data_IF_859867197387
#
_entry.id   IF_859867197387
#
_cell.length_a   1.000
_cell.length_b   1.000
_cell.length_c   1.000
_cell.angle_alpha   90.00
_cell.angle_beta   90.00
_cell.angle_gamma   90.00
#
_symmetry.space_group_name_H-M   'P 1'
#
loop_
_entity.id
_entity.type
_entity.pdbx_description
1 polymer ?
#
# COMPACT_ATOMS: atom_id res chain seq x y z
N UNK A 1 -37.22 1.00 -23.52
CA UNK A 1 -35.67 0.10 -24.23
C UNK A 1 -34.86 0.71 -24.14
N UNK A 2 -33.99 1.19 -24.74
CA UNK A 2 -32.68 1.72 -24.92
C UNK A 2 -32.42 2.93 -23.57
N UNK A 3 -32.87 3.28 -22.77
CA UNK A 3 -32.63 3.80 -21.52
C UNK A 3 -32.52 2.74 -20.46
N UNK A 4 -32.81 1.71 -20.38
CA UNK A 4 -32.51 1.04 -19.32
C UNK A 4 -31.43 -0.06 -19.94
N UNK A 5 -31.01 -0.14 -21.03
CA UNK A 5 -29.67 -1.33 -21.13
C UNK A 5 -28.73 -0.34 -20.82
N UNK A 6 -28.91 1.44 -21.11
CA UNK A 6 -27.59 1.79 -20.82
C UNK A 6 -27.51 1.87 -19.34
N UNK A 7 -28.48 2.01 -18.15
CA UNK A 7 -28.51 1.92 -16.88
C UNK A 7 -27.72 0.49 -16.45
N UNK A 8 -28.15 -0.54 -16.88
CA UNK A 8 -27.98 -1.87 -16.71
C UNK A 8 -26.15 -2.29 -16.63
N UNK A 9 -26.00 -1.66 -18.40
CA UNK A 9 -24.48 -1.53 -18.32
C UNK A 9 -23.92 -0.73 -17.87
N UNK A 10 -23.92 0.21 -16.90
CA UNK A 10 -23.69 1.01 -16.16
C UNK A 10 -23.24 1.04 -15.12
N UNK A 11 -24.56 -0.48 -14.46
CA UNK A 11 -24.35 -0.59 -13.12
C UNK A 11 -23.50 -1.56 -13.31
N UNK A 12 -23.13 -2.49 -14.25
CA UNK A 12 -22.32 -3.73 -14.64
C UNK A 12 -20.86 -3.10 -14.88
N UNK A 13 -20.91 -2.30 -15.17
CA UNK A 13 -19.30 -1.81 -15.16
C UNK A 13 -19.12 -0.96 -13.85
N UNK A 14 -19.58 -0.74 -13.06
CA UNK A 14 -19.42 0.03 -11.69
C UNK A 14 -19.36 -1.51 -10.57
N UNK A 15 -20.31 -2.29 -10.95
CA UNK A 15 -20.22 -3.84 -9.68
C UNK A 15 -18.39 -4.19 -10.33
N UNK A 16 -18.65 -4.59 -12.01
CA UNK A 16 -16.77 -5.27 -12.11
C UNK A 16 -15.95 -4.41 -11.61
N UNK A 17 -15.84 -3.03 -11.66
CA UNK A 17 -14.47 -2.15 -11.78
C UNK A 17 -14.64 -2.21 -9.57
N UNK A 18 -15.58 -2.43 -8.95
CA UNK A 18 -15.66 -2.66 -7.27
C UNK A 18 -15.30 -4.04 -6.95
N UNK A 19 -15.76 -5.08 -7.62
CA UNK A 19 -15.22 -6.37 -7.78
C UNK A 19 -13.78 -6.62 -7.47
N UNK A 20 -13.24 -6.06 -9.00
CA UNK A 20 -11.58 -6.02 -9.69
C UNK A 20 -10.92 -5.33 -8.21
N UNK A 21 -11.09 -3.76 -7.83
CA UNK A 21 -10.53 -2.89 -7.07
C UNK A 21 -10.53 -4.11 -5.64
N UNK A 22 -11.42 -4.64 -4.88
CA UNK A 22 -11.81 -5.52 -3.96
C UNK A 22 -11.06 -6.65 -3.99
N UNK A 23 -10.70 -6.90 -5.23
CA UNK A 23 -10.09 -7.95 -5.07
C UNK A 23 -8.61 -7.83 -5.27
N UNK A 24 -8.56 -6.86 -6.01
CA UNK A 24 -6.94 -6.34 -5.63
C UNK A 24 -6.50 -6.14 -4.49
N UNK A 25 -7.45 -5.39 -3.39
CA UNK A 25 -7.04 -4.92 -2.48
C UNK A 25 -6.99 -6.11 -0.71
N UNK A 26 -8.08 -6.33 -1.41
CA UNK A 26 -8.51 -7.37 0.30
C UNK A 26 -7.98 -8.70 -0.45
N UNK A 27 -7.74 -9.32 -1.29
CA UNK A 27 -7.31 -10.31 -1.42
C UNK A 27 -6.68 -11.25 -0.06
N UNK A 28 -7.44 -12.20 0.06
CA UNK A 28 -7.26 -13.44 1.46
C UNK A 28 -5.90 -14.13 0.60
N UNK A 29 -4.50 -13.89 0.91
CA UNK A 29 -3.23 -14.66 0.30
C UNK A 29 -3.95 -16.28 1.17
N UNK A 30 -3.31 -17.18 0.57
CA UNK A 30 -2.95 -18.47 1.25
C UNK A 30 -2.24 -18.04 1.80
N UNK A 31 -1.80 -18.76 3.29
CA UNK A 31 -1.22 -18.56 4.28
C UNK A 31 -0.07 -19.39 4.05
N UNK A 32 1.37 -18.92 4.56
CA UNK A 32 2.59 -19.39 4.07
C UNK A 32 2.98 -20.17 4.70
N UNK A 33 3.13 -21.58 3.97
CA UNK A 33 3.69 -22.72 4.24
C UNK A 33 4.95 -22.65 4.74
N UNK A 34 5.71 -23.66 6.01
CA UNK A 34 6.72 -23.95 6.55
C UNK A 34 8.34 -23.33 5.31
N UNK A 35 7.83 -24.50 3.82
CA UNK A 35 8.47 -24.35 2.46
C UNK A 35 8.78 -23.32 2.43
N UNK A 36 7.93 -22.76 2.12
CA UNK A 36 7.58 -21.31 1.25
C UNK A 36 8.45 -20.05 1.81
N UNK A 37 8.20 -19.93 3.41
CA UNK A 37 9.12 -18.88 4.33
C UNK A 37 10.41 -19.64 4.29
N UNK A 38 10.85 -20.92 4.18
CA UNK A 38 12.44 -21.06 3.74
C UNK A 38 13.16 -20.59 2.19
N UNK A 39 12.03 -21.06 1.16
CA UNK A 39 12.42 -20.34 0.12
C UNK A 39 12.77 -18.38 -0.38
N UNK A 40 11.78 -17.71 0.54
CA UNK A 40 11.70 -16.58 0.65
C UNK A 40 13.00 -16.13 1.63
N UNK A 41 13.33 -16.91 2.57
CA UNK A 41 14.17 -16.69 3.53
C UNK A 41 15.62 -16.92 2.78
N UNK A 42 15.98 -17.60 2.29
CA UNK A 42 16.92 -18.29 1.18
C UNK A 42 17.44 -17.13 0.27
N UNK A 43 16.09 -16.64 -0.52
CA UNK A 43 16.25 -16.01 -1.97
C UNK A 43 16.62 -14.42 -1.01
N UNK A 44 16.39 -14.12 -0.20
CA UNK A 44 16.29 -12.77 1.25
C UNK A 44 17.77 -13.07 1.29
N UNK A 45 18.49 -13.86 2.24
CA UNK A 45 19.73 -13.50 2.29
C UNK A 45 20.55 -14.13 1.24
N UNK A 46 20.26 -14.27 0.09
CA UNK A 46 21.72 -13.73 -1.04
C UNK A 46 21.56 -12.64 -1.50
N UNK A 47 20.18 -12.14 -0.95
CA UNK A 47 20.51 -10.55 -1.52
C UNK A 47 21.15 -9.35 -0.80
N UNK A 48 21.29 -9.85 0.69
CA UNK A 48 22.28 -9.69 1.76
C UNK A 48 23.63 -9.01 1.31
N UNK A 49 23.77 -10.27 0.76
CA UNK A 49 25.51 -9.89 0.17
C UNK A 49 25.47 -9.02 -0.97
N UNK A 50 24.59 -8.09 -1.06
CA UNK A 50 24.45 -6.92 -2.07
C UNK A 50 25.21 -5.55 -1.48
N UNK A 51 25.35 -4.74 -2.17
CA UNK A 51 25.81 -3.60 -1.02
C UNK A 51 24.28 -3.08 -0.81
N UNK A 52 23.91 -2.76 0.48
CA UNK A 52 22.88 -1.58 0.62
C UNK A 52 21.53 -2.71 1.18
N UNK A 53 21.68 -4.00 1.09
CA UNK A 53 20.52 -4.71 1.86
C UNK A 53 21.00 -5.23 3.30
N UNK A 54 19.65 -4.56 4.17
CA UNK A 54 19.62 -4.67 5.19
C UNK A 54 18.56 -4.80 5.90
N UNK A 55 18.41 -6.12 6.50
CA UNK A 55 17.30 -6.97 7.01
C UNK A 55 17.91 -7.95 7.81
N UNK A 56 17.07 -7.73 9.01
CA UNK A 56 16.99 -8.68 10.47
C UNK A 56 16.65 -9.71 10.21
N UNK A 57 17.13 -10.66 9.46
CA UNK A 57 16.97 -12.27 9.31
C UNK A 57 15.86 -12.92 10.32
N UNK A 58 16.50 -12.80 11.56
CA UNK A 58 15.76 -13.42 11.99
C UNK A 58 14.10 -13.31 12.74
N UNK A 59 13.91 -11.60 12.80
CA UNK A 59 13.18 -10.64 13.28
C UNK A 59 11.65 -10.89 11.96
N UNK A 60 12.65 -11.25 10.61
CA UNK A 60 11.59 -11.30 9.60
C UNK A 60 11.09 -12.66 9.77
N UNK A 61 11.89 -13.75 9.78
CA UNK A 61 11.75 -15.13 9.49
C UNK A 61 10.44 -15.36 10.50
N UNK A 62 10.51 -15.46 11.74
CA UNK A 62 9.78 -14.96 12.73
C UNK A 62 8.00 -14.63 12.24
N UNK A 63 8.14 -12.82 11.54
CA UNK A 63 7.41 -12.55 10.85
C UNK A 63 6.51 -13.35 9.69
N UNK A 64 7.35 -14.06 9.19
CA UNK A 64 7.02 -15.13 8.30
C UNK A 64 5.98 -16.14 8.45
N UNK A 65 6.75 -16.87 9.60
CA UNK A 65 6.23 -18.20 10.11
C UNK A 65 4.65 -17.49 10.83
N UNK A 66 4.38 -16.31 11.48
CA UNK A 66 3.46 -16.05 12.35
C UNK A 66 2.70 -15.79 11.17
N UNK A 67 2.86 -16.34 10.10
CA UNK A 67 1.44 -14.99 8.84
C UNK A 67 -0.02 -15.79 9.38
N UNK A 68 -1.04 -14.97 9.42
CA UNK A 68 -2.23 -15.01 9.15
C UNK A 68 -3.25 -14.47 8.20
N UNK A 69 -2.32 -14.30 7.20
CA UNK A 69 -3.26 -13.87 6.03
C UNK A 69 -3.71 -12.43 5.67
N UNK A 70 -3.64 -11.62 6.85
CA UNK A 70 -3.67 -10.20 7.29
C UNK A 70 -3.08 -9.73 6.78
N UNK A 71 -3.80 -7.79 6.54
CA UNK A 71 -3.10 -7.08 5.85
C UNK A 71 -2.46 -6.92 7.29
N UNK A 72 -1.04 -6.56 6.80
CA UNK A 72 -0.13 -5.77 8.09
C UNK A 72 0.67 -4.00 7.39
N UNK A 73 0.79 -3.57 8.68
CA UNK A 73 1.63 -2.31 8.01
C UNK A 73 3.03 -1.91 8.64
N UNK A 74 3.62 -0.97 8.05
CA UNK A 74 4.93 -0.54 8.44
C UNK A 74 4.77 0.77 8.44
N UNK A 75 4.80 0.85 9.94
CA UNK A 75 5.07 1.98 10.62
C UNK A 75 6.80 2.47 10.40
N UNK A 76 7.05 3.40 8.99
CA UNK A 76 8.62 3.82 9.61
C UNK A 76 8.82 5.61 9.54
N UNK A 77 9.81 5.34 10.39
CA UNK A 77 10.01 6.31 10.97
C UNK A 77 11.40 6.94 10.43
N UNK A 78 11.89 8.18 9.63
CA UNK A 78 13.27 8.70 8.59
C UNK A 78 13.57 9.49 9.43
N UNK A 79 15.07 9.64 9.45
CA UNK A 79 15.90 11.15 9.47
C UNK A 79 16.97 10.85 8.20
N UNK A 80 16.81 11.75 7.28
CA UNK A 80 18.13 11.79 6.06
C UNK A 80 19.04 12.18 6.51
N UNK A 81 20.32 11.92 5.64
CA UNK A 81 21.19 12.40 5.68
C UNK A 81 20.99 13.42 4.89
N UNK A 82 22.54 14.85 5.21
CA UNK A 82 22.40 15.55 4.69
C UNK A 82 22.96 15.49 3.08
N UNK A 83 23.98 14.81 2.94
CA UNK A 83 24.18 13.94 1.76
C UNK A 83 24.36 12.70 1.74
N UNK A 84 23.68 12.51 0.47
CA UNK A 84 23.19 10.59 0.08
C UNK A 84 24.59 9.65 0.52
N UNK A 85 24.42 8.90 1.19
CA UNK A 85 25.79 7.81 1.57
C UNK A 85 26.07 6.29 0.82
N UNK A 86 25.98 7.03 -0.44
CA UNK A 86 26.07 6.04 -1.82
C UNK A 86 27.49 5.19 -1.57
N UNK A 87 27.59 4.29 -1.71
CA UNK A 87 28.70 3.60 -1.65
C UNK A 87 29.63 3.94 -3.20
N UNK A 88 31.32 3.98 -2.67
CA UNK A 88 31.48 4.26 -4.00
C UNK A 88 31.97 4.00 -5.00
N UNK A 89 31.67 4.58 -6.03
CA UNK A 89 31.89 3.54 -7.29
C UNK A 89 30.29 3.73 -8.24
N UNK A 90 29.57 3.56 -7.26
CA UNK A 90 27.69 3.75 -7.24
C UNK A 90 27.25 4.65 -9.06
N UNK A 91 27.60 5.77 -8.80
CA UNK A 91 27.09 6.79 -9.91
C UNK A 91 26.26 7.32 -9.29
N UNK A 92 25.91 7.18 -8.18
CA UNK A 92 25.07 7.86 -7.37
C UNK A 92 25.78 9.53 -6.36
N UNK A 93 24.88 10.04 -6.82
CA UNK A 93 24.94 11.64 -5.56
C UNK A 93 23.43 11.96 -4.95
N UNK A 94 23.63 13.09 -4.33
CA UNK A 94 22.55 13.74 -4.37
C UNK A 94 22.50 13.90 -2.83
N UNK A 95 21.24 14.51 -1.94
CA UNK A 95 20.84 14.62 -1.19
C UNK A 95 20.34 13.10 -0.47
N UNK A 96 20.10 13.70 1.27
CA UNK A 96 19.13 12.10 1.63
C UNK A 96 17.85 11.90 0.58
N UNK A 97 16.64 12.94 0.67
CA UNK A 97 15.98 13.33 0.25
C UNK A 97 15.92 12.52 -1.33
N UNK A 98 16.49 13.37 -2.02
CA UNK A 98 16.97 13.01 -3.15
C UNK A 98 16.48 11.16 -3.56
N UNK A 99 17.79 10.76 -2.67
CA UNK A 99 17.93 9.13 -2.50
C UNK A 99 16.71 8.47 -2.46
N UNK A 100 15.99 9.07 -1.35
CA UNK A 100 14.70 8.25 -1.01
C UNK A 100 14.05 8.52 -1.98
N UNK A 101 13.93 9.58 -2.62
CA UNK A 101 12.20 9.76 -3.74
C UNK A 101 13.31 8.85 -5.14
N UNK A 102 14.36 8.23 -5.41
CA UNK A 102 14.69 7.37 -5.88
C UNK A 102 14.22 5.89 -5.55
N UNK A 103 14.25 5.65 -4.64
CA UNK A 103 13.93 4.18 -3.51
C UNK A 103 12.43 4.55 -4.06
N UNK A 104 11.70 5.43 -3.29
CA UNK A 104 10.16 5.94 -3.71
C UNK A 104 9.58 5.19 -5.16
N UNK A 105 10.53 5.74 -6.33
CA UNK A 105 9.66 5.86 -7.83
C UNK A 105 10.12 4.36 -8.25
N UNK A 106 11.10 3.61 -7.34
CA UNK A 106 10.89 2.11 -7.68
C UNK A 106 10.08 1.23 -6.97
N UNK A 107 9.87 1.32 -5.67
CA UNK A 107 9.33 0.92 -4.79
C UNK A 107 7.39 0.71 -4.75
N UNK A 108 7.06 2.04 -4.89
CA UNK A 108 5.33 2.60 -5.09
C UNK A 108 5.23 1.42 -6.30
N UNK A 109 5.64 1.48 -7.66
CA UNK A 109 4.93 0.10 -8.44
C UNK A 109 4.80 -1.02 -8.15
N UNK A 110 6.67 -1.46 -7.72
CA UNK A 110 6.42 -2.94 -7.10
C UNK A 110 5.31 -3.33 -5.76
N UNK A 111 5.14 -1.95 -4.96
CA UNK A 111 4.19 -2.47 -3.95
C UNK A 111 2.67 -2.55 -4.66
N UNK A 112 2.49 -1.73 -5.61
CA UNK A 112 0.67 -1.63 -6.23
C UNK A 112 0.33 -2.84 -6.78
N UNK A 113 1.46 -3.23 -7.82
CA UNK A 113 1.70 -4.43 -8.31
C UNK A 113 0.96 -6.04 -7.66
N UNK A 114 1.33 -5.99 -6.01
CA UNK A 114 0.92 -6.76 -5.09
C UNK A 114 -0.05 -6.22 -4.09
N UNK A 115 -0.89 -5.09 -4.63
CA UNK A 115 -2.29 -4.61 -3.82
C UNK A 115 -1.71 -4.39 -2.62
N UNK A 116 -0.48 -3.72 -2.71
CA UNK A 116 0.01 -3.15 -1.35
C UNK A 116 0.45 -1.10 -1.63
N UNK A 117 0.38 -0.47 -1.07
CA UNK A 117 1.09 0.87 -0.91
C UNK A 117 0.64 1.60 -0.04
N UNK A 118 1.38 2.97 0.28
CA UNK A 118 1.26 3.92 0.91
C UNK A 118 0.11 4.61 0.99
N UNK A 119 -0.38 4.48 2.23
CA UNK A 119 -1.56 5.09 3.34
C UNK A 119 -1.48 6.09 3.85
N UNK A 120 -0.17 6.26 4.38
CA UNK A 120 0.07 7.91 4.89
C UNK A 120 1.43 8.46 4.95
N UNK A 121 1.98 9.41 4.00
CA UNK A 121 3.64 10.31 4.11
C UNK A 121 3.54 11.58 4.60
N UNK A 122 3.97 12.27 5.42
CA UNK A 122 4.46 13.51 6.06
C UNK A 122 5.30 14.01 4.97
N UNK A 123 5.54 14.97 4.47
CA UNK A 123 5.92 16.03 3.90
C UNK A 123 7.67 16.43 5.27
N UNK A 124 6.91 16.63 5.96
CA UNK A 124 7.60 17.11 7.47
C UNK A 124 6.88 17.89 8.09
N UNK A 125 7.46 18.06 9.30
CA UNK A 125 7.04 18.89 9.97
C UNK A 125 7.52 19.99 11.32
N UNK A 126 7.39 20.43 11.87
CA UNK A 126 7.75 21.38 13.14
C UNK A 126 8.68 20.55 13.72
N UNK A 127 9.98 21.11 12.65
CA UNK A 127 10.97 20.02 13.84
C UNK A 127 11.78 20.34 14.39
N UNK A 128 10.95 21.24 15.48
CA UNK A 128 11.53 22.12 17.17
C UNK A 128 12.42 21.18 17.53
N UNK A 129 11.64 19.84 17.96
CA UNK A 129 12.05 19.03 19.28
C UNK A 129 11.66 17.73 18.39
N UNK A 130 11.63 17.61 17.10
CA UNK A 130 11.28 16.18 16.18
C UNK A 130 12.64 15.82 16.19
N UNK A 131 13.28 14.35 16.43
CA UNK A 131 14.13 13.33 15.65
C UNK A 131 13.96 12.67 14.96
N UNK A 132 12.60 13.03 13.85
CA UNK A 132 12.41 12.32 12.91
C UNK A 132 12.16 13.38 11.83
N UNK A 133 12.85 13.40 10.84
CA UNK A 133 12.45 14.54 9.38
C UNK A 133 11.15 13.69 8.68
N UNK A 134 10.37 12.76 8.72
CA UNK A 134 9.22 11.57 7.94
C UNK A 134 8.86 10.54 8.66
N UNK A 135 7.74 10.71 8.65
CA UNK A 135 7.21 9.26 8.98
C UNK A 135 5.99 8.80 7.26
N UNK A 136 6.06 7.49 7.18
CA UNK A 136 5.46 7.01 6.31
C UNK A 136 4.90 5.81 7.00
N UNK A 137 3.46 5.18 6.17
CA UNK A 137 3.05 4.24 7.11
C UNK A 137 2.37 3.54 5.05
N UNK A 138 3.21 2.19 5.25
CA UNK A 138 2.78 1.54 3.78
C UNK A 138 1.79 0.45 4.84
N UNK A 139 0.85 0.23 3.60
CA UNK A 139 -0.47 -1.59 3.75
C UNK A 139 0.49 -2.37 2.88
N UNK A 140 0.73 -3.28 3.61
CA UNK A 140 0.77 -4.63 2.74
C UNK A 140 -0.34 -5.36 2.93
N UNK A 141 -1.17 -5.93 1.33
CA UNK A 141 -1.99 -6.97 1.80
C UNK A 141 -1.87 -8.08 2.44
N UNK A 142 -0.27 -8.54 2.55
CA UNK A 142 -0.32 -10.09 3.22
C UNK A 142 1.08 -9.79 3.72
N UNK A 143 1.28 -10.62 4.10
CA UNK A 143 2.86 -11.13 4.68
C UNK A 143 3.74 -11.78 3.95
N UNK A 144 2.81 -12.17 2.65
CA UNK A 144 3.38 -12.96 1.67
C UNK A 144 3.66 -11.91 0.15
N UNK A 145 3.13 -10.90 0.21
CA UNK A 145 2.92 -9.62 -0.70
C UNK A 145 4.61 -9.05 -0.10
N UNK A 146 4.48 -9.11 1.28
CA UNK A 146 5.87 -8.03 1.59
C UNK A 146 7.26 -9.28 1.50
N UNK A 147 6.72 -11.11 1.22
CA UNK A 147 7.95 -11.45 1.66
C UNK A 147 8.26 -11.62 -0.41
N UNK A 148 7.30 -11.68 -0.70
CA UNK A 148 7.41 -11.34 -2.56
C UNK A 148 7.97 -10.31 -3.16
N UNK A 149 7.96 -8.99 -2.26
CA UNK A 149 8.48 -7.76 -2.97
C UNK A 149 10.24 -7.93 -2.41
N UNK A 150 10.50 -8.67 -0.88
CA UNK A 150 11.44 -8.45 -0.49
C UNK A 150 12.88 -9.42 -1.17
N UNK A 151 11.53 -10.24 -1.83
CA UNK A 151 12.65 -11.39 -2.72
C UNK A 151 13.45 -10.96 -4.13
N UNK A 152 12.77 -9.70 -4.49
CA UNK A 152 12.77 -9.18 -5.86
C UNK A 152 14.58 -8.56 -6.18
N UNK A 153 14.44 -9.15 -7.32
CA UNK A 153 16.02 -7.88 -7.49
C UNK A 153 15.55 -6.58 -7.65
N UNK A 154 15.11 -6.41 -7.97
CA UNK A 154 14.34 -5.14 -7.73
C UNK A 154 14.16 -4.34 -6.70
N UNK A 155 13.89 -4.41 -5.54
CA UNK A 155 13.70 -4.40 -3.89
C UNK A 155 15.33 -4.36 -3.95
N UNK A 156 16.19 -5.41 -4.54
CA UNK A 156 17.74 -5.24 -3.51
C UNK A 156 18.30 -3.88 -3.79
N UNK A 157 17.74 -3.82 -5.43
CA UNK A 157 18.69 -3.00 -6.12
C UNK A 157 17.80 -1.81 -5.75
N UNK A 158 16.65 -1.36 -5.31
CA UNK A 158 16.24 -0.07 -4.87
C UNK A 158 16.60 0.23 -3.30
N UNK A 159 17.05 -1.08 -2.40
CA UNK A 159 17.09 -0.61 -0.88
C UNK A 159 18.97 0.17 -1.15
N UNK A 160 19.14 0.16 -2.08
CA UNK A 160 20.75 0.68 -1.80
C UNK A 160 20.19 2.25 -1.41
N UNK A 161 19.59 2.93 -2.17
CA UNK A 161 19.19 4.32 -2.46
C UNK A 161 18.25 4.33 -0.99
N UNK A 162 17.62 2.98 -0.26
CA UNK A 162 16.95 3.44 0.92
C UNK A 162 18.26 4.05 1.80
N UNK A 163 19.12 3.07 1.80
CA UNK A 163 19.76 2.86 2.73
C UNK A 163 21.18 4.20 2.64
N UNK A 164 21.72 4.14 1.05
CA UNK A 164 22.26 6.07 1.08
C UNK A 164 21.34 7.05 1.54
N UNK A 165 20.43 7.18 1.62
CA UNK A 165 19.21 8.21 2.29
C UNK A 165 19.03 8.24 3.37
N UNK A 166 18.77 7.43 4.56
CA UNK A 166 18.96 7.14 5.59
C UNK A 166 19.98 7.41 6.63
N UNK A 167 19.85 8.37 7.60
CA UNK A 167 21.03 8.83 8.67
C UNK A 167 20.48 7.76 9.83
N UNK A 168 18.68 7.62 9.98
CA UNK A 168 18.15 7.02 11.05
C UNK A 168 16.91 6.36 10.04
N UNK A 169 17.17 5.20 10.90
CA UNK A 169 15.09 4.19 10.44
C UNK A 169 15.28 3.61 11.64
N UNK A 170 13.85 3.73 12.18
CA UNK A 170 12.66 2.81 12.87
C UNK A 170 11.62 2.87 12.41
N UNK A 171 11.28 1.18 12.68
CA UNK A 171 10.30 0.57 12.13
C UNK A 171 9.14 -0.29 12.59
N UNK A 172 8.09 -0.13 13.22
CA UNK A 172 7.24 -0.98 13.69
C UNK A 172 6.11 -1.88 12.51
N UNK A 173 6.23 -2.85 12.50
CA UNK A 173 5.27 -3.92 12.06
C UNK A 173 4.29 -4.04 13.00
N UNK A 174 2.26 -3.72 12.51
CA UNK A 174 1.49 -3.33 13.33
C UNK A 174 0.31 -4.16 12.04
N UNK A 175 -0.77 -5.10 13.00
CA UNK A 175 -1.67 -5.02 12.45
C UNK A 175 -2.73 -3.47 12.63
N UNK A 176 -3.31 -2.97 12.09
CA UNK A 176 -4.21 -1.99 12.65
C UNK A 176 -5.53 -2.29 11.99
N UNK A 177 -6.34 -1.43 13.20
CA UNK A 177 -8.10 -1.02 12.86
C UNK A 177 -7.74 0.06 11.82
N UNK A 178 -8.55 -0.51 10.56
CA UNK A 178 -8.51 0.95 9.51
C UNK A 178 -9.66 1.38 10.13
N UNK A 179 -9.85 2.88 10.29
CA UNK A 179 -10.70 3.80 10.84
C UNK A 179 -10.67 4.59 9.42
N UNK A 180 -12.05 4.49 8.47
CA UNK A 180 -12.19 5.60 7.40
C UNK A 180 -12.15 7.03 7.69
N UNK A 181 -11.87 7.91 6.67
CA UNK A 181 -12.03 8.83 7.07
C UNK A 181 -13.36 9.49 7.14
N UNK A 182 -14.16 10.17 7.97
CA UNK A 182 -15.13 10.18 7.98
C UNK A 182 -15.85 11.11 7.23
N UNK A 183 -15.16 12.59 6.19
CA UNK A 183 -15.65 12.81 5.21
C UNK A 183 -15.84 11.75 4.13
N UNK A 184 -14.82 11.12 3.78
CA UNK A 184 -15.74 10.06 2.97
C UNK A 184 -16.68 9.32 3.11
N UNK A 185 -16.46 8.91 4.65
CA UNK A 185 -18.17 8.00 5.24
C UNK A 185 -19.13 9.12 4.52
N UNK A 186 -18.86 10.13 5.21
CA UNK A 186 -20.49 11.33 4.96
C UNK A 186 -21.21 11.52 3.48
N UNK A 187 -19.49 11.38 2.82
CA UNK A 187 -19.98 11.76 1.22
C UNK A 187 -20.80 10.72 0.70
N UNK A 188 -19.82 9.27 0.80
CA UNK A 188 -21.03 8.13 0.56
C UNK A 188 -22.20 8.01 0.99
N UNK A 189 -22.42 8.36 2.19
CA UNK A 189 -23.90 8.37 2.88
C UNK A 189 -24.13 9.40 2.12
N UNK A 190 -23.93 10.38 2.10
CA UNK A 190 -24.88 11.39 1.54
C UNK A 190 -24.95 10.95 -0.10
N UNK A 191 -24.39 10.37 -0.71
CA UNK A 191 -24.57 9.86 -2.08
C UNK A 191 -25.65 9.04 -2.28
N UNK A 192 -25.67 7.86 -1.55
CA UNK A 192 -26.59 6.70 -1.01
C UNK A 192 -27.77 7.33 -1.20
N UNK A 193 -28.17 8.02 0.05
CA UNK A 193 -29.44 8.73 -0.10
C UNK A 193 -29.91 9.64 -0.89
N UNK A 194 -29.17 10.48 -1.64
CA UNK A 194 -29.13 10.84 -2.93
C UNK A 194 -30.10 9.68 -4.23
N UNK A 195 -29.22 8.78 -3.98
CA UNK A 195 -29.98 7.89 -5.09
C UNK A 195 -31.07 7.05 -4.44
N UNK A 196 -30.75 7.00 -3.38
CA UNK A 196 -32.18 6.54 -2.94
C UNK A 196 -33.89 7.26 -2.75
N UNK A 197 -33.48 8.60 -2.90
CA UNK A 197 -34.62 9.25 -2.44
C UNK A 197 -34.93 9.51 -4.16
N UNK A 198 -34.00 9.92 -4.90
CA UNK A 198 -33.80 10.02 -6.91
C UNK A 198 -35.28 8.33 -6.81
N UNK A 199 -34.63 7.41 -6.82
CA UNK A 199 -34.98 6.20 -7.14
C UNK A 199 -36.38 5.92 -6.74
N UNK A 200 -36.90 6.55 -4.96
CA UNK A 200 -38.26 6.58 -4.36
C UNK A 200 -39.41 7.58 -5.08
N UNK A 201 -38.65 8.82 -5.82
CA UNK A 201 -39.37 10.45 -6.42
C UNK A 201 -39.86 9.19 -7.84
N UNK A 202 -38.53 9.09 -8.26
CA UNK A 202 -39.07 7.99 -10.01
C UNK A 202 -40.05 6.69 -9.94
N UNK A 203 -40.02 6.20 -8.77
CA UNK A 203 -41.08 5.07 -8.76
C UNK A 203 -42.48 5.53 -8.69
N UNK A 204 -42.47 6.61 -7.43
CA UNK A 204 -44.02 7.13 -7.55
C UNK A 204 -44.57 7.98 -8.74
N UNK A 205 -43.68 8.85 -9.64
CA UNK A 205 -43.88 9.36 -10.81
C UNK A 205 -44.68 8.97 -11.90
N UNK A 206 -43.31 7.66 -11.97
CA UNK A 206 -43.87 6.23 -12.92
C UNK A 206 -45.85 5.65 -12.49
N UNK A 207 -45.78 5.69 -11.63
CA UNK A 207 -46.66 5.17 -10.69
C UNK A 207 -48.30 6.03 -10.96
N UNK A 208 -48.16 7.54 -10.72
CA UNK A 208 -48.90 8.31 -11.27
C UNK A 208 -49.28 8.46 -12.76
N UNK A 209 -48.37 8.27 -13.36
CA UNK A 209 -48.48 8.40 -14.79
C UNK A 209 -49.53 6.98 -15.16
N UNK A 210 -49.36 6.05 -14.83
CA UNK A 210 -49.96 4.73 -15.31
C UNK A 210 -51.62 4.52 -14.39
N UNK A 211 -52.02 5.22 -13.30
CA UNK A 211 -53.50 5.68 -12.40
C UNK A 211 -53.84 6.70 -13.17
N UNK A 212 -53.36 7.54 -14.18
CA UNK A 212 -54.13 9.33 -14.59
C UNK A 212 -54.11 9.42 -16.16
N UNK A 213 -54.23 8.04 -16.52
CA UNK A 213 -54.51 7.62 -17.77
C UNK A 213 -55.47 7.25 -18.06
#
# INVERSE_FOLDING_TARGET
>A
MRSYRLLAASVSVAVLMFLVFTYWYQWSAKLLSPSEVNAYMATIEAQIQKPGAQHNLYALRKFLEEDDGKPVYTVNMYTFNEVANYPKGSGFSGTGEEAYDRFSSIMIPLMIRRGSHPIYGSSWADQANSKWDRIVIVRYRSRRDLADLFATDAFAEASMHKWASLRKHDRMLVQALHIPDGNLMFGLMALIMGVMVYSVGRMRNNRLQQFGA
#
